data_IF_860943922611
#
_entry.id   IF_860943922611
#
_cell.length_a   1.000
_cell.length_b   1.000
_cell.length_c   1.000
_cell.angle_alpha   90.00
_cell.angle_beta   90.00
_cell.angle_gamma   90.00
#
_symmetry.space_group_name_H-M   'P 1'
#
loop_
_entity.id
_entity.type
_entity.pdbx_description
1 polymer ?
#
# COMPACT_ATOMS: atom_id res chain seq x y z
N UNK A 1 13.49 -7.36 -47.81
CA UNK A 1 13.93 -6.20 -47.06
C UNK A 1 12.50 -5.70 -45.90
N UNK A 2 11.38 -7.29 -45.58
CA UNK A 2 10.18 -7.23 -44.97
C UNK A 2 10.53 -7.82 -43.65
N UNK A 3 11.44 -7.95 -42.84
CA UNK A 3 11.74 -9.06 -41.63
C UNK A 3 12.02 -7.74 -40.85
N UNK A 4 12.62 -6.80 -41.73
CA UNK A 4 12.79 -5.63 -40.57
C UNK A 4 12.11 -5.41 -40.17
N UNK A 5 10.72 -4.97 -40.87
CA UNK A 5 9.26 -3.90 -40.50
C UNK A 5 8.56 -4.71 -39.99
N UNK A 6 8.26 -6.00 -39.81
CA UNK A 6 7.62 -7.06 -39.17
C UNK A 6 8.26 -7.04 -37.38
N UNK A 7 10.02 -6.96 -37.23
CA UNK A 7 10.12 -7.13 -36.37
C UNK A 7 9.95 -5.45 -35.32
N UNK A 8 9.89 -4.51 -36.23
CA UNK A 8 10.15 -3.26 -35.63
C UNK A 8 8.52 -3.26 -34.87
N UNK A 9 7.33 -3.45 -35.72
CA UNK A 9 6.34 -3.63 -35.17
C UNK A 9 6.24 -4.40 -33.84
N UNK A 10 5.99 -5.59 -33.88
CA UNK A 10 6.32 -6.45 -32.76
C UNK A 10 6.70 -5.54 -31.61
N UNK A 11 7.93 -5.19 -31.46
CA UNK A 11 8.58 -3.90 -30.23
C UNK A 11 7.91 -3.31 -29.86
N UNK A 12 6.68 -2.75 -31.10
CA UNK A 12 6.27 -1.54 -30.14
C UNK A 12 4.80 -1.61 -29.65
N UNK A 13 4.57 -2.86 -29.45
CA UNK A 13 2.84 -3.63 -28.95
C UNK A 13 2.88 -4.34 -27.69
N UNK A 14 4.70 -4.15 -27.14
CA UNK A 14 5.12 -4.31 -26.09
C UNK A 14 5.38 -3.20 -25.11
N UNK A 15 4.95 -2.07 -25.36
CA UNK A 15 4.97 -0.96 -24.64
C UNK A 15 4.11 -0.21 -23.51
N UNK A 16 2.94 -0.81 -24.37
CA UNK A 16 1.57 -0.10 -22.98
C UNK A 16 0.77 -0.88 -21.60
N UNK A 17 1.84 -1.74 -21.38
CA UNK A 17 1.53 -2.35 -20.05
C UNK A 17 1.41 -1.11 -19.05
N UNK A 18 0.99 -0.15 -18.61
CA UNK A 18 0.86 0.98 -17.81
C UNK A 18 -0.06 0.58 -16.83
N UNK A 19 -0.48 -0.72 -16.08
CA UNK A 19 -1.42 -0.82 -15.52
C UNK A 19 -0.97 -0.34 -13.95
N UNK A 20 -2.34 0.77 -13.56
CA UNK A 20 -2.49 0.50 -12.15
C UNK A 20 -2.45 -0.38 -11.29
N UNK A 21 -2.21 -0.45 -10.33
CA UNK A 21 -1.97 -1.27 -8.71
C UNK A 21 -3.51 -1.98 -8.34
N UNK A 22 -3.60 -2.92 -8.12
CA UNK A 22 -4.59 -3.66 -8.41
C UNK A 22 -5.30 -3.75 -6.77
N UNK A 23 -6.68 -3.71 -6.48
CA UNK A 23 -6.95 -4.16 -4.87
C UNK A 23 -6.45 -5.30 -4.77
N UNK A 24 -5.98 -5.78 -3.71
CA UNK A 24 -6.14 -6.98 -2.67
C UNK A 24 -7.54 -7.11 -1.92
N UNK A 25 -8.08 -8.53 -1.85
CA UNK A 25 -8.96 -8.83 -0.85
C UNK A 25 -7.98 -9.12 0.59
N UNK A 26 -8.46 -8.77 1.38
CA UNK A 26 -7.81 -9.25 2.63
C UNK A 26 -7.43 -10.89 3.17
N UNK A 27 -8.13 -11.35 2.44
CA UNK A 27 -7.88 -13.18 2.73
C UNK A 27 -6.82 -13.39 1.49
N UNK A 28 -6.60 -12.36 0.42
CA UNK A 28 -5.29 -12.79 -0.35
C UNK A 28 -4.21 -11.73 0.31
N UNK A 29 -4.18 -11.37 1.06
CA UNK A 29 -2.99 -10.42 1.38
C UNK A 29 -2.26 -10.77 2.28
N UNK A 30 -0.58 -11.24 2.54
CA UNK A 30 -0.30 -11.50 2.96
C UNK A 30 -0.12 -10.60 4.39
N UNK A 31 0.77 -11.13 5.51
CA UNK A 31 0.99 -10.32 6.54
C UNK A 31 2.31 -10.09 6.38
N UNK A 32 2.36 -8.59 6.99
CA UNK A 32 3.89 -7.96 6.97
C UNK A 32 5.04 -8.87 8.05
N UNK A 33 5.78 -9.27 7.21
CA UNK A 33 6.71 -10.06 8.23
C UNK A 33 7.27 -9.33 9.13
N UNK A 34 7.61 -10.11 10.56
CA UNK A 34 7.72 -9.47 11.74
C UNK A 34 9.51 -8.19 11.24
N UNK A 35 10.40 -8.79 10.33
CA UNK A 35 11.56 -7.88 10.08
C UNK A 35 11.01 -6.60 9.69
N UNK A 36 9.91 -6.41 9.07
CA UNK A 36 9.65 -5.18 8.63
C UNK A 36 8.33 -4.52 9.56
N UNK A 37 8.02 -4.41 10.54
CA UNK A 37 7.49 -3.78 11.61
C UNK A 37 8.23 -3.11 12.22
N UNK A 38 7.74 -1.52 12.08
CA UNK A 38 8.88 -0.65 12.82
C UNK A 38 8.28 0.03 14.58
N UNK A 39 6.74 -0.52 14.46
CA UNK A 39 6.27 -0.40 16.33
C UNK A 39 5.50 -1.17 16.72
N UNK A 40 5.68 -1.59 17.40
CA UNK A 40 4.84 -2.39 18.08
C UNK A 40 3.28 -1.81 18.99
N UNK A 41 3.61 -0.45 19.07
CA UNK A 41 2.65 0.35 19.63
C UNK A 41 0.94 0.48 19.52
N UNK A 42 0.33 -0.38 18.79
CA UNK A 42 -0.64 -0.75 17.89
C UNK A 42 -1.05 -2.34 18.04
N UNK A 43 -0.20 -3.04 17.89
CA UNK A 43 -0.39 -4.33 18.14
C UNK A 43 -1.36 -5.30 18.64
N UNK A 44 -1.73 -4.59 20.02
CA UNK A 44 -2.46 -5.28 21.48
C UNK A 44 -3.95 -4.52 21.60
N UNK A 45 -5.03 -5.13 21.32
CA UNK A 45 -6.48 -4.62 21.65
C UNK A 45 -6.48 -3.83 23.09
N UNK A 46 -7.26 -3.15 23.33
CA UNK A 46 -7.34 -2.60 24.85
C UNK A 46 -8.70 -1.82 24.59
N UNK A 47 -9.40 -1.55 25.44
CA UNK A 47 -10.74 -1.32 25.97
C UNK A 47 -11.60 -0.17 24.74
N UNK A 48 -10.60 0.56 24.36
CA UNK A 48 -11.01 2.25 23.30
C UNK A 48 -10.44 1.83 22.37
N UNK A 49 -10.03 0.74 21.36
CA UNK A 49 -9.33 0.48 20.59
C UNK A 49 -10.29 -0.11 19.39
N UNK A 50 -9.99 -0.24 18.33
CA UNK A 50 -10.66 -0.54 17.45
C UNK A 50 -9.57 -1.35 16.04
N UNK A 51 -9.68 -2.39 15.65
CA UNK A 51 -8.89 -3.08 14.66
C UNK A 51 -9.13 -2.31 13.69
N UNK A 52 -8.51 -2.01 12.78
CA UNK A 52 -8.16 -1.41 10.89
C UNK A 52 -7.39 -2.13 10.63
N UNK A 53 -7.31 -2.47 9.51
CA UNK A 53 -6.48 -3.03 8.31
C UNK A 53 -6.48 -2.11 7.43
N UNK A 54 -4.58 -2.27 7.05
CA UNK A 54 -4.24 -1.72 6.04
C UNK A 54 -3.08 -2.38 4.68
N UNK A 55 -3.52 -2.11 3.51
CA UNK A 55 -2.81 -2.90 2.85
C UNK A 55 -2.55 -2.53 1.20
N UNK A 56 -1.40 -3.72 0.86
CA UNK A 56 -0.63 -2.15 -0.63
C UNK A 56 -1.23 -3.35 -1.79
N UNK A 57 -1.58 -2.80 -2.74
CA UNK A 57 -2.23 -3.26 -3.66
C UNK A 57 -1.01 -4.08 -4.64
N UNK A 58 -1.64 -4.80 -5.12
CA UNK A 58 -1.00 -6.13 -6.33
C UNK A 58 -0.13 -5.05 -7.24
N UNK A 59 0.21 -5.72 -7.76
CA UNK A 59 1.08 -4.82 -9.20
C UNK A 59 2.49 -4.93 -9.48
N UNK A 60 3.16 -5.02 -10.47
CA UNK A 60 4.81 -4.78 -10.48
C UNK A 60 4.96 -3.35 -10.65
N UNK A 61 4.17 -2.11 -10.82
CA UNK A 61 4.61 -0.73 -10.43
C UNK A 61 5.23 -1.14 -8.99
N UNK A 62 6.36 -0.70 -8.78
CA UNK A 62 7.23 -0.28 -7.20
C UNK A 62 7.39 -1.50 -6.32
N UNK A 63 6.73 -2.97 -7.04
CA UNK A 63 7.11 -3.81 -6.35
C UNK A 63 8.76 -4.06 -5.67
N UNK A 64 9.67 -3.34 -5.86
CA UNK A 64 11.38 -3.01 -5.60
C UNK A 64 11.12 -2.15 -4.46
N UNK A 65 9.63 -1.42 -4.23
CA UNK A 65 10.06 -0.22 -3.43
C UNK A 65 8.88 -1.22 -2.06
N UNK A 66 8.77 -0.53 -1.14
CA UNK A 66 7.60 -0.79 0.26
C UNK A 66 7.22 0.60 0.39
N UNK A 67 6.21 0.72 0.73
CA UNK A 67 5.31 1.71 1.55
C UNK A 67 5.36 1.49 3.00
N UNK A 68 6.39 2.61 3.83
CA UNK A 68 6.23 2.56 4.77
C UNK A 68 5.30 3.79 5.15
N UNK A 69 4.65 2.92 5.96
CA UNK A 69 3.03 2.85 6.80
C UNK A 69 3.23 4.14 8.43
N UNK A 70 2.58 5.45 8.55
CA UNK A 70 2.53 5.79 9.71
C UNK A 70 1.26 6.32 10.40
N UNK A 71 1.24 5.98 11.61
CA UNK A 71 0.14 6.62 12.69
C UNK A 71 0.63 7.84 13.56
N UNK A 72 -0.02 8.96 13.03
CA UNK A 72 0.16 10.25 13.79
C UNK A 72 1.63 10.05 13.97
N UNK A 73 2.04 10.03 12.76
CA UNK A 73 3.60 10.01 12.54
C UNK A 73 4.53 9.38 13.13
N UNK A 74 4.33 8.50 13.78
CA UNK A 74 5.04 7.24 14.24
C UNK A 74 4.87 6.20 12.66
N UNK A 75 6.43 5.44 12.56
CA UNK A 75 6.19 4.31 11.61
C UNK A 75 5.96 3.25 12.28
N UNK A 76 4.71 2.75 11.29
CA UNK A 76 4.68 1.34 11.92
C UNK A 76 4.85 -0.20 10.99
N UNK A 77 4.95 -0.04 10.03
CA UNK A 77 5.15 -1.30 8.95
C UNK A 77 5.88 -0.58 7.81
N UNK A 78 6.52 -1.36 7.17
CA UNK A 78 7.06 -1.74 5.22
C UNK A 78 6.58 -2.19 4.84
N UNK A 79 5.26 -1.98 4.18
CA UNK A 79 4.30 -3.03 3.56
C UNK A 79 4.76 -3.07 1.69
N UNK A 80 5.30 -4.82 1.18
CA UNK A 80 5.15 -4.84 -0.20
C UNK A 80 3.95 -5.18 -0.85
N UNK A 81 3.72 -5.04 -2.01
CA UNK A 81 2.67 -5.50 -2.87
C UNK A 81 1.85 -7.17 -2.32
N UNK A 82 0.24 -6.72 -2.46
CA UNK A 82 -0.08 -7.57 -1.55
C UNK A 82 0.02 -8.05 -0.34
N UNK A 83 0.30 -7.07 0.66
CA UNK A 83 1.20 -7.32 1.92
C UNK A 83 -0.21 -6.93 2.66
N UNK A 84 -0.35 -6.86 4.18
CA UNK A 84 -1.24 -6.34 4.57
C UNK A 84 -0.62 -6.37 6.61
N UNK A 85 -1.01 -5.15 7.02
CA UNK A 85 -0.87 -4.86 8.29
C UNK A 85 -2.37 -4.79 9.35
N UNK A 86 -2.26 -5.14 10.57
CA UNK A 86 -3.41 -5.17 11.27
C UNK A 86 -2.94 -4.01 12.50
N UNK A 87 -3.74 -3.09 12.91
CA UNK A 87 -3.46 -2.09 14.02
C UNK A 87 -4.67 -1.81 14.72
N UNK A 88 -4.72 -2.13 16.35
CA UNK A 88 -5.64 -1.68 17.21
C UNK A 88 -5.43 -0.11 17.69
N UNK A 89 -6.26 0.64 16.69
CA UNK A 89 -5.85 2.59 17.25
C UNK A 89 -7.27 2.65 17.99
N UNK A 90 -6.47 3.74 19.20
CA UNK A 90 -7.59 3.80 19.82
C UNK A 90 -8.80 4.83 18.83
N UNK A 91 -10.24 4.68 19.19
CA UNK A 91 -11.36 5.28 19.32
C UNK A 91 -10.82 6.90 18.93
N UNK A 92 -11.07 7.59 17.46
CA UNK A 92 -11.28 9.13 17.63
C UNK A 92 -10.55 9.48 16.12
N UNK A 93 -9.88 10.38 15.76
CA UNK A 93 -9.44 11.26 14.73
C UNK A 93 -7.71 10.35 14.39
N UNK A 94 -7.37 10.13 13.42
CA UNK A 94 -5.89 9.40 12.83
C UNK A 94 -5.04 10.14 12.00
N UNK A 95 -4.32 10.27 11.57
CA UNK A 95 -3.65 10.44 10.36
C UNK A 95 -2.64 9.13 10.02
N UNK A 96 -3.42 8.35 8.71
CA UNK A 96 -2.55 7.89 8.47
C UNK A 96 -1.46 8.63 7.60
N UNK A 97 -0.02 8.09 7.29
CA UNK A 97 0.90 8.89 6.68
C UNK A 97 1.49 7.56 5.75
N UNK A 98 1.81 7.73 4.02
CA UNK A 98 2.51 6.62 3.91
C UNK A 98 3.57 7.13 3.20
N UNK A 99 4.71 6.91 3.06
CA UNK A 99 5.87 7.07 2.37
C UNK A 99 6.46 5.64 1.56
N UNK A 100 6.61 6.15 0.28
CA UNK A 100 7.57 5.12 -0.40
C UNK A 100 8.67 5.08 -0.23
N UNK A 101 9.43 4.05 0.16
CA UNK A 101 10.60 3.52 0.55
C UNK A 101 11.11 2.53 -0.80
N UNK A 102 12.89 2.54 -0.32
CA UNK A 102 13.76 2.00 -1.33
C UNK A 102 14.87 2.55 -1.47
N UNK A 103 15.98 1.68 -1.99
CA UNK A 103 17.25 1.90 -2.25
C UNK A 103 17.24 2.31 -3.71
N UNK A 104 16.35 2.26 -4.80
CA UNK A 104 16.40 2.07 -6.06
C UNK A 104 16.16 3.52 -6.67
N UNK A 105 16.48 3.79 -7.50
CA UNK A 105 16.23 5.31 -8.09
C UNK A 105 14.65 5.25 -8.65
N UNK A 106 14.18 4.09 -8.44
CA UNK A 106 12.92 3.84 -9.30
C UNK A 106 11.89 3.88 -8.18
N UNK A 107 12.09 4.35 -6.73
CA UNK A 107 11.00 4.52 -6.11
C UNK A 107 10.64 5.56 -5.66
N UNK A 108 11.44 6.51 -6.44
CA UNK A 108 11.08 7.97 -6.23
C UNK A 108 11.13 8.82 -4.96
N UNK A 109 10.46 9.94 -4.56
CA UNK A 109 10.24 10.21 -2.76
C UNK A 109 8.85 10.50 -2.89
N UNK A 110 7.50 9.82 -2.59
CA UNK A 110 6.41 10.15 -2.54
C UNK A 110 5.72 10.19 -1.85
N UNK A 111 5.08 10.49 -1.11
CA UNK A 111 4.31 10.66 0.37
C UNK A 111 2.77 10.91 -0.01
N UNK A 112 1.99 10.24 1.06
CA UNK A 112 0.21 10.66 1.09
C UNK A 112 -0.05 10.94 2.32
N UNK A 113 -1.41 11.66 2.80
CA UNK A 113 -1.43 11.37 3.85
C UNK A 113 -3.22 11.11 3.75
N UNK A 114 -4.17 10.38 4.94
CA UNK A 114 -5.43 10.39 5.19
C UNK A 114 -5.61 10.58 6.59
N UNK A 115 -6.72 11.49 6.97
CA UNK A 115 -7.44 11.53 8.35
C UNK A 115 -8.43 10.53 8.01
N UNK A 116 -8.61 9.86 9.40
CA UNK A 116 -9.06 8.42 9.49
C UNK A 116 -10.78 8.92 10.83
N UNK A 117 -11.38 8.32 10.77
CA UNK A 117 -11.84 8.04 12.17
C UNK A 117 -12.08 7.12 12.30
N UNK A 118 -11.68 6.54 13.82
CA UNK A 118 -11.94 5.44 14.44
C UNK A 118 -12.57 5.23 15.43
N UNK A 119 -13.71 4.50 15.20
CA UNK A 119 -15.40 4.25 16.13
C UNK A 119 -14.95 2.55 16.54
N UNK A 120 -15.92 2.51 17.32
CA UNK A 120 -16.11 1.05 18.49
C UNK A 120 -17.44 0.30 17.41
N UNK A 121 -16.36 -0.79 17.40
CA UNK A 121 -17.37 -2.04 16.34
C UNK A 121 -17.32 -2.06 14.53
N UNK A 122 -16.68 -1.12 14.45
CA UNK A 122 -16.27 -0.52 12.70
C UNK A 122 -14.98 -0.71 12.58
N UNK A 123 -14.47 -2.20 11.76
CA UNK A 123 -13.33 -2.77 11.34
C UNK A 123 -13.24 -2.47 10.04
N UNK A 124 -13.03 -0.51 9.66
CA UNK A 124 -12.53 -0.30 8.02
C UNK A 124 -11.32 -0.73 7.74
N UNK A 125 -10.97 -1.18 6.38
CA UNK A 125 -9.69 -1.44 5.80
C UNK A 125 -9.42 -0.34 5.24
N UNK A 126 -8.27 0.38 4.47
CA UNK A 126 -7.32 1.06 3.86
C UNK A 126 -6.48 0.18 3.07
N UNK A 127 -6.41 0.49 1.84
CA UNK A 127 -5.82 0.45 0.71
C UNK A 127 -4.61 1.11 0.30
N UNK A 128 -3.29 1.43 0.02
CA UNK A 128 -2.24 1.70 -0.36
C UNK A 128 -2.22 1.43 -1.97
N UNK A 129 -1.86 2.19 -2.81
CA UNK A 129 -1.79 1.75 -4.55
C UNK A 129 -1.28 2.93 -4.89
N UNK A 130 -0.87 2.81 -6.00
CA UNK A 130 -0.35 4.06 -7.22
C UNK A 130 -1.17 4.06 -8.65
N UNK A 131 -1.51 4.87 -8.59
CA UNK A 131 -2.54 5.19 -9.96
C UNK A 131 -1.30 5.42 -11.19
N UNK A 132 -2.17 5.39 -12.31
CA UNK A 132 -1.40 5.32 -13.55
C UNK A 132 -0.53 6.41 -13.96
N UNK A 133 -0.85 7.63 -13.30
CA UNK A 133 -0.07 8.62 -13.16
C UNK A 133 1.25 8.79 -12.27
N UNK A 134 1.68 7.89 -11.38
CA UNK A 134 2.57 7.33 -10.70
C UNK A 134 2.17 8.39 -9.30
N UNK A 135 1.45 8.56 -9.36
CA UNK A 135 0.74 8.92 -7.81
C UNK A 135 0.81 8.14 -6.80
N UNK A 136 0.88 8.49 -5.36
CA UNK A 136 1.19 7.08 -3.86
C UNK A 136 -0.40 7.56 -3.34
N UNK A 137 -1.50 6.98 -2.88
CA UNK A 137 -2.48 7.31 -2.31
C UNK A 137 -2.85 6.36 -1.37
N UNK A 138 -3.45 6.46 0.02
CA UNK A 138 -4.18 5.64 0.73
C UNK A 138 -5.74 6.32 1.31
N UNK A 139 -6.23 5.22 1.08
CA UNK A 139 -7.74 5.26 0.33
C UNK A 139 -8.50 4.01 1.38
N UNK A 140 -9.22 4.62 2.60
CA UNK A 140 -10.68 3.71 2.49
C UNK A 140 -11.49 2.39 1.08
N UNK A 141 -11.12 1.43 1.71
CA UNK A 141 -11.49 0.23 0.29
C UNK A 141 -12.35 -0.59 0.89
N UNK A 142 -13.18 -0.83 -0.48
CA UNK A 142 -14.77 -2.02 -0.01
C UNK A 142 -14.07 -3.34 -0.45
N UNK A 143 -12.89 -3.43 -0.60
CA UNK A 143 -12.13 -5.19 -1.34
C UNK A 143 -11.68 -5.60 0.29
N UNK A 144 -13.01 -6.15 1.23
CA UNK A 144 -12.60 -6.87 1.96
C UNK A 144 -12.18 -8.53 1.63
#
# INVERSE_FOLDING_TARGET
MNKCALIALITSSLLVAGCSTQAVRTSAADPVPASRILSTKYNTPSENTQKIIVKRDSGSKGALCTSRLSVDGEPVADIKTSEKVELNLPYGEHILSVDQQGMSIMCGKMNTEREIMVSKDKQDEYRIGVTVSAELFIMKTAYK
#
